data_IF_014773314963
#
_entry.id   IF_014773314963
#
_cell.length_a   1.000
_cell.length_b   1.000
_cell.length_c   1.000
_cell.angle_alpha   90.00
_cell.angle_beta   90.00
_cell.angle_gamma   90.00
#
_symmetry.space_group_name_H-M   'P 1'
#
loop_
_entity.id
_entity.type
_entity.pdbx_description
1 polymer ?
#
# COMPACT_ATOMS: atom_id res chain seq x y z
N UNK A 1 -1.02 -4.69 11.29
CA UNK A 1 -1.04 -3.89 10.04
C UNK A 1 0.11 -3.14 10.02
N UNK A 2 0.40 -2.39 9.38
CA UNK A 2 1.49 -1.15 9.49
C UNK A 2 1.16 -0.16 9.31
N UNK A 3 1.57 0.67 9.99
CA UNK A 3 1.29 2.29 10.65
C UNK A 3 1.72 3.20 9.41
N UNK A 4 1.35 4.52 8.97
CA UNK A 4 2.02 5.15 8.13
C UNK A 4 3.34 6.15 8.37
N UNK A 5 4.17 5.83 7.61
CA UNK A 5 5.20 6.34 7.79
C UNK A 5 5.98 7.55 7.62
N UNK A 6 6.60 8.17 8.26
CA UNK A 6 7.12 9.79 8.47
C UNK A 6 8.92 9.58 7.47
N UNK A 7 9.21 9.88 6.41
CA UNK A 7 10.57 9.95 6.53
C UNK A 7 11.30 11.28 7.14
N UNK A 8 12.15 11.23 7.77
CA UNK A 8 12.71 12.41 8.51
C UNK A 8 14.16 12.79 7.53
N UNK A 9 14.19 13.64 6.72
CA UNK A 9 15.38 14.24 6.26
C UNK A 9 15.72 15.36 6.76
N UNK A 10 17.03 15.05 7.81
CA UNK A 10 17.57 16.45 8.50
C UNK A 10 19.50 15.86 8.79
N UNK A 11 20.18 17.31 8.09
CA UNK A 11 21.30 16.94 7.45
C UNK A 11 22.70 15.94 8.28
N UNK A 12 22.04 15.69 9.38
CA UNK A 12 22.89 14.83 10.76
C UNK A 12 24.06 15.07 10.92
N UNK A 13 24.90 15.87 9.84
CA UNK A 13 26.63 16.42 10.88
C UNK A 13 27.05 16.38 11.95
N UNK A 14 26.18 17.36 12.76
CA UNK A 14 26.38 17.97 14.38
C UNK A 14 25.51 16.96 15.13
N UNK A 15 25.97 16.79 16.41
CA UNK A 15 25.09 16.33 17.59
C UNK A 15 24.39 17.40 18.04
N UNK A 16 24.68 18.66 17.76
CA UNK A 16 22.68 19.59 17.63
C UNK A 16 21.84 19.09 16.43
N UNK A 17 22.48 18.76 15.56
CA UNK A 17 21.57 18.09 14.52
C UNK A 17 20.95 16.94 14.30
N UNK A 18 21.40 16.04 14.58
CA UNK A 18 21.09 14.83 15.72
C UNK A 18 19.79 14.66 16.63
N UNK A 19 20.25 15.44 17.82
CA UNK A 19 19.27 15.82 18.58
C UNK A 19 18.05 16.54 18.28
N UNK A 20 18.06 17.18 17.52
CA UNK A 20 16.81 18.15 16.61
C UNK A 20 16.31 16.33 15.97
N UNK A 21 16.67 16.03 14.75
CA UNK A 21 16.12 15.26 14.39
C UNK A 21 15.63 13.69 14.95
N UNK A 22 16.05 13.40 16.28
CA UNK A 22 15.45 12.32 17.36
C UNK A 22 14.47 13.23 17.78
N UNK A 23 14.56 14.35 18.51
CA UNK A 23 12.89 14.98 18.80
C UNK A 23 11.88 14.80 17.88
N UNK A 24 12.17 15.36 16.49
CA UNK A 24 11.53 14.98 15.48
C UNK A 24 10.76 13.68 15.71
N UNK A 25 11.69 12.47 15.66
CA UNK A 25 11.32 10.98 15.52
C UNK A 25 10.58 10.62 16.31
N UNK A 26 10.37 11.18 18.00
CA UNK A 26 10.06 10.47 18.88
C UNK A 26 8.77 11.54 18.91
N UNK A 27 8.32 12.47 18.47
CA UNK A 27 7.12 13.55 18.66
C UNK A 27 6.10 12.51 17.28
N UNK A 28 7.16 11.98 16.22
CA UNK A 28 5.96 10.76 14.85
C UNK A 28 5.63 9.90 15.64
N UNK A 29 6.45 9.27 16.54
CA UNK A 29 6.42 8.00 17.04
C UNK A 29 5.57 7.67 18.41
N UNK A 30 5.39 8.97 19.15
CA UNK A 30 4.40 9.24 20.46
C UNK A 30 3.09 9.11 19.69
N UNK A 31 2.90 9.80 18.80
CA UNK A 31 1.37 9.96 17.93
C UNK A 31 1.26 8.86 16.79
N UNK A 32 2.48 7.60 17.06
CA UNK A 32 1.88 6.24 16.68
C UNK A 32 2.31 6.25 15.16
N UNK A 33 3.30 6.86 14.35
CA UNK A 33 3.39 6.90 13.38
C UNK A 33 4.58 5.78 13.17
N UNK A 34 5.12 4.76 11.84
CA UNK A 34 6.82 4.63 11.92
C UNK A 34 7.01 5.67 11.17
N UNK A 35 8.71 5.81 11.82
CA UNK A 35 9.58 6.93 11.55
C UNK A 35 10.69 6.11 10.55
N UNK A 36 11.05 7.30 9.44
CA UNK A 36 12.44 6.63 9.35
C UNK A 36 13.65 7.66 9.48
N UNK A 37 14.32 7.81 10.03
CA UNK A 37 15.56 8.28 10.41
C UNK A 37 16.84 8.37 9.92
N UNK A 38 17.38 8.74 9.09
CA UNK A 38 18.13 8.07 8.10
C UNK A 38 19.67 7.98 8.51
N UNK A 39 20.14 7.46 10.17
CA UNK A 39 21.50 7.68 10.63
C UNK A 39 22.41 7.06 9.42
N UNK A 40 23.33 7.89 8.93
CA UNK A 40 24.36 7.60 8.53
C UNK A 40 24.88 6.60 7.34
N UNK A 41 24.11 6.11 6.41
CA UNK A 41 24.54 5.14 5.68
C UNK A 41 25.54 5.20 4.67
N UNK A 42 26.83 4.90 4.53
CA UNK A 42 28.08 4.78 4.23
C UNK A 42 28.70 3.88 2.34
N UNK A 43 27.34 3.38 2.27
CA UNK A 43 27.75 2.44 0.58
C UNK A 43 27.04 3.36 -0.17
N UNK A 44 27.15 3.59 -1.48
CA UNK A 44 25.79 4.00 -2.64
C UNK A 44 25.18 2.99 -2.26
N UNK A 45 25.55 1.43 -2.55
CA UNK A 45 23.69 0.48 -2.39
C UNK A 45 23.06 0.78 -1.47
N UNK A 46 24.01 1.23 -0.52
CA UNK A 46 22.67 1.33 0.83
C UNK A 46 22.02 3.38 0.82
N UNK A 47 22.97 3.84 -0.07
CA UNK A 47 22.31 5.03 0.01
C UNK A 47 20.64 5.05 -0.98
N UNK A 48 21.39 4.00 -2.30
CA UNK A 48 19.96 4.11 -3.24
C UNK A 48 19.03 3.03 -2.74
N UNK A 49 19.56 1.67 -2.27
CA UNK A 49 18.58 0.68 -1.91
C UNK A 49 17.71 0.86 -0.85
N UNK A 50 18.06 1.20 0.37
CA UNK A 50 17.42 1.86 1.35
C UNK A 50 16.94 3.39 1.62
N UNK A 51 17.96 4.46 1.71
CA UNK A 51 17.16 5.87 1.77
C UNK A 51 15.78 5.77 0.22
N UNK A 52 15.65 5.62 -0.55
CA UNK A 52 15.03 5.99 -1.84
C UNK A 52 13.68 5.02 -1.57
N UNK A 53 14.20 3.81 -1.09
CA UNK A 53 12.83 2.81 -1.31
C UNK A 53 12.14 3.71 0.17
N UNK A 54 12.24 3.58 1.35
CA UNK A 54 11.94 4.25 2.43
C UNK A 54 11.18 5.69 2.11
N UNK A 55 11.93 6.58 1.28
CA UNK A 55 11.13 7.74 0.81
C UNK A 55 10.15 6.99 0.05
N UNK A 56 9.96 6.21 -1.30
CA UNK A 56 9.12 5.73 -1.85
C UNK A 56 7.62 5.24 -1.41
N UNK A 57 8.00 4.65 -0.10
CA UNK A 57 7.27 4.03 1.22
C UNK A 57 6.54 4.54 1.60
N UNK A 58 7.17 5.73 1.85
CA UNK A 58 7.06 6.81 3.21
C UNK A 58 5.50 7.85 2.60
N UNK A 59 4.52 7.83 3.85
CA UNK A 59 3.38 8.57 3.68
C UNK A 59 3.51 9.94 3.55
N UNK A 60 4.11 10.32 4.44
CA UNK A 60 4.80 11.67 4.55
C UNK A 60 6.18 12.18 4.78
N UNK A 61 6.77 13.08 4.19
CA UNK A 61 7.70 13.78 4.55
C UNK A 61 8.01 14.87 5.54
N UNK A 62 9.13 14.96 6.22
CA UNK A 62 9.58 16.07 7.18
C UNK A 62 11.23 16.32 6.51
N UNK A 63 11.37 17.48 6.10
CA UNK A 63 13.02 18.06 6.18
C UNK A 63 13.27 19.03 7.00
N UNK A 64 14.27 19.21 7.42
CA UNK A 64 15.45 20.40 8.74
C UNK A 64 16.86 20.18 7.46
N UNK A 65 16.56 21.93 6.82
CA UNK A 65 17.49 22.12 6.44
C UNK A 65 18.70 23.39 7.63
N UNK A 66 19.93 22.57 7.40
CA UNK A 66 20.65 23.28 8.22
C UNK A 66 21.75 24.38 7.62
N UNK A 67 22.10 24.78 8.31
CA UNK A 67 23.62 25.48 7.69
C UNK A 67 24.38 24.79 7.45
N UNK A 68 25.86 25.13 6.23
CA UNK A 68 26.66 24.12 5.96
C UNK A 68 27.72 25.51 5.35
N UNK A 69 27.92 25.79 4.27
CA UNK A 69 28.86 26.68 3.72
C UNK A 69 28.64 27.85 3.16
N UNK A 70 29.10 28.52 3.84
CA UNK A 70 29.12 30.08 3.98
C UNK A 70 29.00 30.69 2.52
N UNK A 71 28.27 31.04 2.38
CA UNK A 71 28.30 32.07 0.48
C UNK A 71 28.69 33.26 0.43
N UNK A 72 28.36 34.16 1.70
CA UNK A 72 28.51 35.33 2.00
C UNK A 72 28.58 35.91 2.75
N UNK A 73 28.18 37.31 3.72
CA UNK A 73 28.73 37.58 4.69
C UNK A 73 27.08 37.43 5.73
N UNK A 74 26.03 37.13 4.24
CA UNK A 74 24.82 36.84 4.85
C UNK A 74 24.46 35.35 5.31
N UNK A 75 24.48 35.26 3.59
CA UNK A 75 24.02 33.34 3.16
C UNK A 75 24.70 32.59 3.28
N UNK A 76 24.39 31.23 3.78
CA UNK A 76 24.46 30.03 3.40
C UNK A 76 23.78 29.14 2.71
N UNK A 77 24.57 28.32 1.99
CA UNK A 77 23.93 27.26 1.36
C UNK A 77 23.42 26.00 2.78
N UNK A 78 21.94 25.46 2.50
CA UNK A 78 21.72 24.07 2.82
C UNK A 78 22.32 22.88 2.63
N UNK A 79 21.61 21.64 3.14
CA UNK A 79 22.11 20.60 2.94
C UNK A 79 22.28 20.21 1.50
N UNK A 80 23.02 19.54 0.78
CA UNK A 80 23.27 19.44 -0.58
C UNK A 80 21.72 17.92 -0.70
N UNK A 81 21.99 16.77 0.46
CA UNK A 81 21.58 15.58 0.55
C UNK A 81 20.21 16.09 1.27
N UNK A 82 19.85 16.47 1.69
CA UNK A 82 18.21 17.09 1.76
C UNK A 82 18.13 17.74 1.01
N UNK A 83 18.53 18.77 0.38
CA UNK A 83 18.02 18.80 -1.18
C UNK A 83 17.74 17.60 -2.56
N UNK A 84 18.56 16.65 -2.33
CA UNK A 84 18.17 15.76 -3.30
C UNK A 84 16.81 14.89 -2.73
N UNK A 85 16.86 14.83 -1.76
CA UNK A 85 15.52 14.43 -0.99
C UNK A 85 14.28 15.16 -1.20
N UNK A 86 14.59 16.86 -0.74
CA UNK A 86 12.94 16.99 -1.40
C UNK A 86 12.92 17.14 -3.26
N UNK A 87 14.34 16.80 -3.61
CA UNK A 87 13.88 16.62 -5.03
C UNK A 87 13.08 15.65 -5.83
N UNK A 88 12.94 14.14 -4.47
CA UNK A 88 12.89 13.12 -4.98
C UNK A 88 11.35 12.80 -4.42
N UNK A 89 10.77 13.70 -3.28
CA UNK A 89 9.93 13.57 -2.29
C UNK A 89 8.53 14.32 -3.14
N UNK A 90 9.17 15.66 -4.11
CA UNK A 90 8.72 16.31 -4.81
C UNK A 90 8.09 15.47 -6.08
N UNK A 91 9.23 14.83 -6.86
CA UNK A 91 8.24 14.04 -8.06
C UNK A 91 7.22 13.28 -7.59
N UNK A 92 7.59 12.27 -6.50
CA UNK A 92 6.64 11.39 -5.65
C UNK A 92 5.61 11.44 -5.32
N UNK A 93 5.66 13.15 -5.54
CA UNK A 93 4.52 13.87 -4.68
C UNK A 93 3.89 13.49 -2.93
N UNK A 94 5.31 12.98 -2.28
CA UNK A 94 4.73 13.24 -0.97
C UNK A 94 4.33 14.31 -0.41
N UNK A 95 3.28 14.49 0.43
CA UNK A 95 3.02 15.47 1.03
C UNK A 95 4.47 15.54 1.96
N UNK A 96 4.14 17.06 2.84
CA UNK A 96 5.37 16.94 3.36
C UNK A 96 5.57 18.79 3.63
N UNK A 97 6.59 18.75 5.02
CA UNK A 97 6.79 19.71 5.51
C UNK A 97 8.03 20.13 5.85
N UNK A 98 8.55 21.24 5.65
CA UNK A 98 9.94 21.43 5.88
C UNK A 98 10.52 23.12 7.09
N UNK A 99 11.92 22.79 7.31
CA UNK A 99 12.51 23.79 8.26
C UNK A 99 13.77 23.86 7.58
N UNK A 100 14.14 25.26 7.52
CA UNK A 100 15.05 25.63 7.33
C UNK A 100 15.74 26.54 7.92
N UNK A 101 17.21 26.72 8.64
CA UNK A 101 17.71 27.56 9.56
C UNK A 101 17.92 28.70 8.93
N UNK A 102 17.79 29.87 9.73
CA UNK A 102 17.66 31.30 9.24
C UNK A 102 18.92 31.79 8.22
N UNK A 103 18.65 32.54 7.42
CA UNK A 103 19.86 32.73 6.45
C UNK A 103 20.00 31.75 5.28
N UNK A 104 19.68 30.97 5.30
CA UNK A 104 19.88 29.41 4.09
C UNK A 104 19.00 30.15 2.94
N UNK A 105 20.02 30.49 1.71
CA UNK A 105 19.86 31.26 1.00
C UNK A 105 18.90 29.99 -0.18
N UNK A 106 17.63 29.75 -0.03
CA UNK A 106 16.92 29.29 -1.41
C UNK A 106 17.71 28.74 -2.03
N UNK A 107 18.08 27.80 -3.54
CA UNK A 107 18.68 27.54 -4.64
C UNK A 107 18.44 26.21 -5.20
N UNK A 108 17.78 26.26 -6.56
CA UNK A 108 17.13 25.23 -6.77
C UNK A 108 16.19 25.23 -6.71
N UNK A 109 15.60 23.81 -6.49
CA UNK A 109 14.48 23.51 -6.48
C UNK A 109 13.76 23.86 -5.42
N UNK A 110 14.23 24.63 -4.15
CA UNK A 110 13.81 25.15 -3.40
C UNK A 110 13.34 26.76 -3.09
N UNK A 111 13.87 27.16 -4.87
CA UNK A 111 13.55 28.44 -4.54
C UNK A 111 11.88 28.37 -5.80
N UNK A 112 11.28 27.43 -5.95
CA UNK A 112 10.06 26.95 -7.15
C UNK A 112 9.30 26.70 -5.93
N UNK A 113 9.14 26.45 -4.73
CA UNK A 113 8.42 26.70 -3.77
C UNK A 113 7.53 25.49 -3.67
N UNK A 114 8.16 24.38 -3.28
CA UNK A 114 7.39 22.74 -3.21
C UNK A 114 6.59 21.93 -1.90
N UNK A 115 7.33 22.87 -0.90
CA UNK A 115 6.92 22.67 0.59
C UNK A 115 6.67 24.03 1.52
N UNK A 116 5.57 23.90 2.31
CA UNK A 116 5.54 24.74 3.35
C UNK A 116 6.86 24.63 4.18
N UNK A 117 7.93 25.80 3.94
CA UNK A 117 8.99 25.82 4.78
C UNK A 117 9.30 27.13 5.32
N UNK A 118 9.43 26.59 7.08
CA UNK A 118 9.53 27.49 7.98
C UNK A 118 10.91 27.56 8.62
N UNK A 119 11.42 28.96 8.30
CA UNK A 119 12.47 29.91 9.07
C UNK A 119 12.66 29.20 10.63
N UNK A 120 13.77 28.79 11.00
CA UNK A 120 14.10 28.60 12.39
C UNK A 120 15.38 28.79 12.77
N UNK A 121 15.45 29.39 14.04
CA UNK A 121 16.72 29.93 14.60
C UNK A 121 17.14 28.92 15.95
N UNK A 122 15.88 27.67 16.55
CA UNK A 122 16.32 26.67 17.50
C UNK A 122 15.59 25.62 17.25
N UNK A 123 16.07 24.76 17.92
CA UNK A 123 15.43 23.36 17.47
C UNK A 123 14.01 23.17 18.24
N UNK A 124 13.55 23.86 19.16
CA UNK A 124 12.32 23.65 19.87
C UNK A 124 10.97 24.64 18.65
N UNK A 125 11.55 25.41 18.49
CA UNK A 125 10.56 26.11 17.20
C UNK A 125 10.03 24.94 16.11
N UNK A 126 10.91 23.85 15.67
CA UNK A 126 10.00 23.19 15.03
C UNK A 126 9.39 21.92 15.28
N UNK A 127 9.29 21.93 16.78
CA UNK A 127 8.40 20.81 17.42
C UNK A 127 6.91 21.27 17.20
N UNK A 128 6.78 22.72 17.64
CA UNK A 128 5.93 23.79 18.03
C UNK A 128 4.89 23.39 16.77
N UNK A 129 5.60 24.22 15.89
CA UNK A 129 5.34 23.77 14.25
C UNK A 129 4.54 22.27 13.94
N UNK A 130 5.63 21.49 13.94
CA UNK A 130 4.95 19.81 13.55
C UNK A 130 4.05 20.25 14.68
N UNK A 131 3.71 20.05 15.43
CA UNK A 131 2.63 20.30 16.16
C UNK A 131 0.84 20.70 16.07
N UNK A 132 1.49 22.03 15.22
CA UNK A 132 0.15 22.73 14.54
C UNK A 132 -0.40 22.24 13.22
N UNK A 133 1.26 22.14 12.50
CA UNK A 133 1.16 21.86 11.07
C UNK A 133 0.72 20.78 10.36
N UNK A 134 0.99 19.45 11.04
CA UNK A 134 0.57 17.90 10.83
C UNK A 134 -0.57 17.23 11.69
N UNK A 135 -1.21 18.21 12.51
CA UNK A 135 -2.33 17.84 13.63
C UNK A 135 -3.74 17.13 12.22
N UNK A 136 -3.16 17.06 11.19
CA UNK A 136 -4.71 16.66 10.18
C UNK A 136 -3.82 15.22 9.68
N UNK A 137 -2.27 15.05 9.95
CA UNK A 137 -2.09 13.70 9.67
C UNK A 137 -2.16 12.30 10.45
N UNK A 138 -2.60 11.18 9.43
CA UNK A 138 -2.91 9.96 10.42
C UNK A 138 -1.68 8.82 10.30
N UNK A 139 -1.84 8.25 11.80
CA UNK A 139 -1.73 7.53 11.10
C UNK A 139 -1.50 5.41 10.50
N UNK A 140 -2.65 6.24 10.24
CA UNK A 140 -3.87 5.07 9.79
C UNK A 140 -3.76 5.17 8.14
N UNK A 141 -3.62 6.45 7.66
CA UNK A 141 -3.76 6.42 6.50
C UNK A 141 -2.53 6.14 5.87
N UNK A 142 -2.36 4.79 4.97
CA UNK A 142 -1.50 4.18 4.44
C UNK A 142 -1.37 3.87 2.95
N UNK A 143 -0.52 3.90 2.63
CA UNK A 143 -0.61 3.75 0.71
C UNK A 143 -0.31 2.28 0.88
N UNK A 144 -1.38 1.67 1.13
CA UNK A 144 -1.56 0.23 0.56
C UNK A 144 -3.01 0.26 0.45
N UNK A 145 -3.11 -0.77 -0.23
CA UNK A 145 -4.52 -2.12 -0.32
C UNK A 145 -4.84 -3.46 0.31
N UNK A 146 -5.44 -3.17 1.01
CA UNK A 146 -5.22 -4.50 2.21
C UNK A 146 -6.61 -5.62 1.33
N UNK A 147 -6.08 -6.80 1.57
CA UNK A 147 -6.97 -8.01 0.94
C UNK A 147 -7.81 -8.38 2.76
N UNK A 148 -9.06 -8.52 2.45
CA UNK A 148 -9.48 -9.40 3.88
C UNK A 148 -10.55 -10.43 3.72
N UNK A 149 -10.64 -11.36 4.19
CA UNK A 149 -12.19 -12.17 3.79
C UNK A 149 -12.60 -11.76 5.06
N UNK A 150 -13.87 -11.59 5.11
CA UNK A 150 -14.93 -11.71 6.26
C UNK A 150 -16.15 -12.76 5.80
N UNK A 151 -16.83 -13.71 6.62
CA UNK A 151 -17.49 -14.67 6.41
C UNK A 151 -18.61 -14.16 5.88
N UNK A 152 -19.05 -12.52 6.66
CA UNK A 152 -20.76 -11.70 6.63
C UNK A 152 -20.39 -11.62 5.43
N UNK A 153 -19.81 -11.27 4.63
CA UNK A 153 -19.68 -11.10 3.04
C UNK A 153 -20.29 -12.08 2.07
N UNK A 154 -19.90 -13.29 2.19
CA UNK A 154 -19.78 -14.44 1.65
C UNK A 154 -21.86 -14.72 1.48
N UNK A 155 -22.20 -14.75 0.23
CA UNK A 155 -23.61 -15.25 -0.26
C UNK A 155 -23.96 -16.46 -0.78
N UNK A 156 -25.61 -16.76 0.53
CA UNK A 156 -25.64 -18.02 0.11
C UNK A 156 -26.73 -18.38 -1.18
N UNK A 157 -27.02 -19.26 -1.59
CA UNK A 157 -28.33 -19.99 -2.34
C UNK A 157 -28.64 -18.73 -3.15
N UNK A 158 -27.75 -18.37 -4.21
CA UNK A 158 -27.89 -17.46 -5.20
C UNK A 158 -28.05 -18.44 -6.63
N UNK A 159 -29.27 -17.64 -7.10
CA UNK A 159 -29.61 -18.27 -8.20
C UNK A 159 -28.58 -17.54 -9.70
N UNK A 160 -28.11 -18.66 -10.43
CA UNK A 160 -27.39 -17.90 -11.67
C UNK A 160 -27.44 -17.14 -12.11
N UNK A 161 -27.90 -16.14 -12.81
CA UNK A 161 -28.14 -15.42 -13.89
C UNK A 161 -29.60 -14.97 -13.26
N UNK A 162 -29.97 -15.19 -12.39
CA UNK A 162 -31.06 -15.19 -11.92
C UNK A 162 -32.56 -15.92 -12.39
N UNK A 163 -32.02 -16.69 -12.98
CA UNK A 163 -33.22 -17.60 -13.56
C UNK A 163 -33.69 -19.36 -13.05
N UNK A 164 -34.76 -19.27 -12.30
CA UNK A 164 -35.37 -20.16 -11.35
C UNK A 164 -35.17 -21.25 -12.05
N UNK A 165 -34.38 -21.72 -12.76
CA UNK A 165 -34.05 -23.05 -13.27
C UNK A 165 -32.52 -23.32 -13.09
N UNK A 166 -31.52 -22.10 -12.70
CA UNK A 166 -30.70 -22.32 -12.63
C UNK A 166 -30.15 -23.29 -11.39
N UNK A 167 -28.92 -24.29 -11.29
CA UNK A 167 -28.83 -24.51 -9.68
C UNK A 167 -28.54 -23.12 -8.67
N UNK A 168 -28.51 -23.13 -7.72
CA UNK A 168 -28.14 -22.52 -6.54
C UNK A 168 -26.38 -22.57 -6.56
N UNK A 169 -25.99 -21.64 -5.84
CA UNK A 169 -24.61 -21.34 -5.56
C UNK A 169 -24.36 -20.58 -4.26
N UNK A 170 -23.44 -20.80 -3.94
CA UNK A 170 -22.49 -20.28 -2.88
C UNK A 170 -21.08 -19.46 -3.08
N UNK A 171 -20.68 -18.26 -2.68
CA UNK A 171 -20.04 -17.38 -3.19
C UNK A 171 -19.33 -16.66 -2.13
N UNK A 172 -17.75 -16.84 -2.27
CA UNK A 172 -16.90 -16.15 -1.21
C UNK A 172 -16.30 -14.98 -1.87
N UNK A 173 -15.90 -14.30 -1.24
CA UNK A 173 -15.89 -12.76 -1.79
C UNK A 173 -14.35 -12.21 -0.84
N UNK A 174 -13.29 -11.64 -1.51
CA UNK A 174 -12.14 -11.01 -0.77
C UNK A 174 -12.80 -9.19 -1.18
N UNK A 175 -12.55 -8.86 0.10
CA UNK A 175 -12.49 -7.21 -0.02
C UNK A 175 -11.42 -7.15 -0.09
N UNK A 176 -11.26 -5.48 -0.88
CA UNK A 176 -9.99 -4.75 -0.86
C UNK A 176 -10.39 -3.65 -0.56
N UNK A 177 -9.39 -3.62 0.75
CA UNK A 177 -9.81 -2.10 1.09
C UNK A 177 -8.51 -1.16 0.79
N UNK A 178 -8.64 -0.06 0.68
CA UNK A 178 -8.06 1.32 0.52
C UNK A 178 -7.86 1.60 1.82
N UNK A 179 -6.32 1.54 2.56
CA UNK A 179 -5.74 2.06 3.35
C UNK A 179 -5.32 3.48 3.39
N UNK A 180 -5.88 3.80 2.93
CA UNK A 180 -4.80 5.66 2.48
C UNK A 180 -6.66 6.62 2.28
N UNK A 181 -6.77 7.57 3.17
CA UNK A 181 -7.70 8.31 3.43
C UNK A 181 -7.93 9.47 2.49
N UNK A 182 -6.46 9.99 1.58
CA UNK A 182 -6.87 10.73 0.74
C UNK A 182 -7.01 10.39 -1.07
N UNK A 183 -5.87 9.40 -1.01
CA UNK A 183 -5.30 8.88 -2.62
C UNK A 183 -6.17 7.36 -2.74
N UNK A 184 -7.08 7.45 -4.43
CA UNK A 184 -7.96 6.68 -4.60
C UNK A 184 -7.16 5.78 -4.85
N UNK A 185 -7.36 4.51 -5.23
CA UNK A 185 -6.93 3.59 -5.95
C UNK A 185 -7.72 3.16 -7.37
N UNK A 186 -6.68 3.28 -8.36
CA UNK A 186 -7.43 3.60 -9.85
C UNK A 186 -6.82 2.42 -10.48
N UNK A 187 -7.61 1.61 -11.68
CA UNK A 187 -7.57 0.52 -12.29
C UNK A 187 -7.31 -0.53 -11.67
N UNK A 188 -7.86 -0.81 -10.24
CA UNK A 188 -7.66 -2.05 -9.29
C UNK A 188 -8.10 -3.31 -10.18
N UNK A 189 -7.24 -4.55 -10.54
CA UNK A 189 -7.16 -5.78 -10.88
C UNK A 189 -7.25 -6.89 -9.99
N UNK A 190 -7.88 -7.59 -9.88
CA UNK A 190 -7.76 -8.95 -9.27
C UNK A 190 -7.33 -10.35 -9.97
N UNK A 191 -6.06 -10.87 -9.24
CA UNK A 191 -5.89 -12.46 -9.86
C UNK A 191 -5.69 -13.24 -8.77
N UNK A 192 -6.18 -14.68 -9.54
CA UNK A 192 -5.43 -15.61 -8.80
C UNK A 192 -4.29 -15.92 -9.41
N UNK A 193 -3.10 -15.46 -8.38
CA UNK A 193 -1.82 -16.08 -8.44
C UNK A 193 -1.04 -17.34 -8.24
N UNK A 194 -1.23 -18.19 -7.23
CA UNK A 194 -1.07 -19.58 -6.79
C UNK A 194 -1.98 -20.24 -6.61
N UNK A 195 -2.28 -21.46 -6.90
CA UNK A 195 -2.99 -22.65 -6.46
C UNK A 195 -1.97 -23.62 -5.72
N UNK A 196 -1.88 -23.93 -4.43
CA UNK A 196 -1.41 -25.00 -4.35
C UNK A 196 -2.38 -26.00 -3.16
N UNK A 197 -2.12 -27.41 -4.01
CA UNK A 197 -3.43 -28.14 -3.28
C UNK A 197 -2.14 -28.71 -1.53
N UNK A 198 -2.74 -28.37 -0.74
CA UNK A 198 -1.88 -28.76 0.56
C UNK A 198 -1.92 -30.59 1.01
N UNK A 199 -3.12 -31.19 0.62
CA UNK A 199 -2.29 -32.70 0.84
C UNK A 199 -1.20 -33.29 0.03
N UNK A 200 -1.22 -32.98 -0.96
CA UNK A 200 -0.19 -33.20 -1.96
C UNK A 200 1.16 -32.46 -2.31
N UNK A 201 0.97 -31.08 -1.39
CA UNK A 201 2.44 -29.63 -1.67
C UNK A 201 2.14 -29.83 -3.42
N UNK A 202 1.29 -29.85 -4.53
CA UNK A 202 1.34 -29.99 -5.53
C UNK A 202 0.97 -28.21 -5.96
N UNK A 203 1.90 -27.59 -6.45
CA UNK A 203 1.59 -26.68 -7.45
C UNK A 203 0.65 -26.38 -8.53
N UNK A 204 -0.13 -26.17 -8.47
CA UNK A 204 -1.46 -26.23 -9.68
C UNK A 204 -1.31 -25.06 -10.92
N UNK A 205 -0.13 -25.43 -12.10
CA UNK A 205 -0.26 -24.26 -12.90
C UNK A 205 -2.01 -23.30 -13.20
N UNK A 206 -1.77 -22.23 -13.31
CA UNK A 206 -2.69 -21.48 -13.93
C UNK A 206 -2.85 -20.75 -14.66
N UNK A 207 -3.54 -19.98 -15.66
CA UNK A 207 -3.16 -19.08 -16.63
C UNK A 207 -3.18 -17.58 -16.03
N UNK A 208 -2.55 -16.29 -15.91
CA UNK A 208 -2.99 -15.11 -15.93
C UNK A 208 -4.46 -14.14 -16.29
N UNK A 209 -5.77 -14.45 -15.20
CA UNK A 209 -6.71 -14.55 -15.64
C UNK A 209 -6.94 -13.08 -14.77
N UNK A 210 -7.80 -11.97 -15.42
CA UNK A 210 -8.59 -11.24 -14.33
C UNK A 210 -9.42 -11.62 -13.58
N UNK A 211 -10.26 -11.92 -12.47
CA UNK A 211 -10.83 -12.23 -11.28
C UNK A 211 -12.15 -11.03 -11.88
N UNK A 212 -13.24 -11.20 -11.51
CA UNK A 212 -14.93 -10.32 -11.98
C UNK A 212 -14.48 -9.37 -10.09
N UNK A 213 -14.75 -8.58 -10.29
CA UNK A 213 -15.72 -7.43 -9.53
C UNK A 213 -16.50 -7.82 -8.91
N UNK A 214 -16.99 -7.89 -7.03
CA UNK A 214 -18.93 -8.29 -7.52
C UNK A 214 -19.43 -7.68 -7.54
N UNK A 215 -20.94 -8.01 -8.14
CA UNK A 215 -21.93 -7.22 -8.65
C UNK A 215 -21.53 -6.48 -9.63
N UNK A 216 -20.82 -5.53 -10.27
CA UNK A 216 -20.34 -5.25 -11.35
C UNK A 216 -20.10 -6.00 -12.65
N UNK A 217 -19.63 -7.26 -12.73
CA UNK A 217 -19.29 -8.01 -13.58
C UNK A 217 -18.34 -7.13 -14.98
N UNK A 218 -17.28 -6.25 -13.83
CA UNK A 218 -16.21 -6.19 -14.64
C UNK A 218 -14.86 -5.84 -13.93
N UNK A 219 -13.83 -6.28 -14.69
CA UNK A 219 -12.19 -6.65 -14.02
C UNK A 219 -11.52 -5.53 -13.31
N UNK A 220 -11.91 -4.24 -14.09
CA UNK A 220 -11.10 -3.47 -13.69
C UNK A 220 -12.42 -2.35 -12.52
N UNK A 221 -11.57 -2.01 -11.40
CA UNK A 221 -12.52 -0.89 -10.77
C UNK A 221 -11.30 0.46 -10.06
N UNK A 222 -12.17 1.44 -9.85
CA UNK A 222 -11.44 2.52 -8.88
C UNK A 222 -12.12 2.01 -7.14
N UNK A 223 -11.28 1.55 -6.54
CA UNK A 223 -11.42 2.02 -4.95
C UNK A 223 -10.96 3.37 -4.49
N UNK A 224 -12.15 4.23 -4.00
CA UNK A 224 -12.11 5.22 -3.15
C UNK A 224 -11.04 5.47 -2.19
N UNK A 225 -11.18 6.32 -1.47
CA UNK A 225 -9.66 6.80 -0.37
C UNK A 225 -10.73 6.51 0.49
N UNK A 226 -9.94 5.55 1.30
CA UNK A 226 -10.90 4.87 2.89
C UNK A 226 -12.05 4.24 2.32
N UNK A 227 -12.43 3.56 0.90
CA UNK A 227 -12.98 2.88 0.72
C UNK A 227 -12.70 1.27 0.75
N UNK A 228 -13.53 0.44 0.21
CA UNK A 228 -13.51 -1.28 -0.27
C UNK A 228 -14.20 -1.90 -1.64
N UNK A 229 -14.04 -2.70 -2.01
CA UNK A 229 -14.50 -3.20 -2.82
C UNK A 229 -14.46 -5.02 -2.82
N UNK A 230 -15.60 -5.14 -3.09
CA UNK A 230 -15.31 -7.13 -3.25
C UNK A 230 -14.88 -7.46 -4.52
N UNK A 231 -13.96 -8.84 -4.82
CA UNK A 231 -14.10 -9.63 -6.20
C UNK A 231 -14.26 -10.99 -5.67
N UNK A 232 -14.72 -11.52 -6.67
CA UNK A 232 -15.17 -13.07 -6.33
C UNK A 232 -14.52 -13.97 -6.28
N UNK A 233 -13.72 -14.08 -5.01
CA UNK A 233 -12.64 -14.97 -5.08
C UNK A 233 -13.09 -16.62 -5.65
N UNK A 234 -14.33 -17.50 -5.07
CA UNK A 234 -14.33 -18.82 -5.18
C UNK A 234 -15.82 -18.73 -5.15
N UNK A 235 -16.42 -19.48 -5.88
CA UNK A 235 -18.49 -20.05 -5.74
C UNK A 235 -17.99 -21.38 -6.05
N UNK A 236 -19.19 -21.97 -5.58
CA UNK A 236 -19.57 -23.47 -5.74
C UNK A 236 -21.17 -23.55 -6.40
N UNK A 237 -21.20 -24.42 -7.05
CA UNK A 237 -22.39 -25.11 -7.64
C UNK A 237 -23.02 -25.93 -6.83
N UNK A 238 -24.23 -25.84 -6.61
CA UNK A 238 -24.78 -27.54 -4.90
C UNK A 238 -24.34 -28.24 -5.98
N UNK A 239 -25.05 -28.70 -6.90
CA UNK A 239 -25.22 -29.67 -7.51
C UNK A 239 -23.87 -30.38 -7.88
N UNK A 240 -22.96 -29.95 -8.26
CA UNK A 240 -21.64 -30.17 -8.77
C UNK A 240 -20.76 -30.31 -7.09
N UNK A 241 -21.03 -29.47 -6.71
CA UNK A 241 -19.73 -29.74 -5.44
C UNK A 241 -18.10 -29.60 -5.77
N UNK A 242 -18.25 -28.20 -6.90
CA UNK A 242 -16.94 -28.06 -7.72
C UNK A 242 -16.39 -26.77 -7.04
N UNK A 243 -15.21 -26.50 -6.78
CA UNK A 243 -14.75 -25.21 -6.34
C UNK A 243 -14.50 -24.51 -8.34
N UNK A 244 -14.79 -23.24 -8.30
CA UNK A 244 -14.94 -22.48 -9.44
C UNK A 244 -14.37 -20.89 -8.90
N UNK A 245 -13.79 -20.47 -9.66
CA UNK A 245 -13.47 -19.12 -9.77
C UNK A 245 -13.80 -18.66 -11.02
N UNK A 246 -14.50 -17.24 -10.79
CA UNK A 246 -15.54 -16.24 -11.59
C UNK A 246 -14.09 -15.21 -12.58
N UNK A 247 -13.55 -16.18 -13.24
CA UNK A 247 -12.07 -14.93 -14.39
C UNK A 247 -12.92 -14.36 -15.46
N UNK A 248 -12.28 -13.47 -16.21
CA UNK A 248 -13.08 -12.47 -16.76
C UNK A 248 -13.47 -13.57 -18.55
N UNK A 249 -15.07 -13.25 -18.67
CA UNK A 249 -15.57 -14.22 -19.65
C UNK A 249 -14.34 -13.90 -20.76
N UNK A 250 -13.81 -15.34 -21.35
CA UNK A 250 -13.52 -15.42 -22.68
C UNK A 250 -13.89 -15.59 -24.14
N UNK A 251 -13.77 -15.25 -24.93
CA UNK A 251 -14.65 -15.83 -26.49
C UNK A 251 -14.05 -16.79 -26.65
N UNK A 252 -12.85 -17.51 -26.33
CA UNK A 252 -12.49 -18.77 -26.31
C UNK A 252 -12.59 -20.11 -25.95
N UNK A 253 -12.41 -21.03 -26.44
CA UNK A 253 -13.57 -22.50 -25.54
C UNK A 253 -11.81 -23.20 -25.07
N UNK A 254 -10.28 -22.22 -25.55
CA UNK A 254 -9.25 -23.23 -25.36
C UNK A 254 -9.24 -23.16 -23.53
N UNK A 255 -8.71 -24.35 -22.94
CA UNK A 255 -8.84 -24.44 -21.74
C UNK A 255 -7.61 -24.00 -21.41
N UNK A 256 -6.42 -23.51 -22.19
CA UNK A 256 -5.12 -22.97 -21.87
C UNK A 256 -5.94 -21.66 -21.08
N UNK A 257 -6.73 -20.78 -21.43
CA UNK A 257 -7.20 -19.67 -20.85
C UNK A 257 -7.95 -19.31 -19.97
N UNK A 258 -8.55 -20.68 -19.00
CA UNK A 258 -9.51 -20.93 -18.15
C UNK A 258 -8.78 -21.23 -17.02
N UNK A 259 -9.29 -20.46 -15.68
CA UNK A 259 -9.26 -20.81 -14.06
C UNK A 259 -9.23 -22.34 -14.22
N UNK A 260 -8.78 -23.59 -13.69
CA UNK A 260 -9.15 -24.46 -13.22
C UNK A 260 -10.30 -25.12 -12.49
N UNK A 261 -11.12 -25.56 -12.49
CA UNK A 261 -12.75 -26.08 -11.84
C UNK A 261 -11.76 -27.35 -10.77
N UNK A 262 -11.33 -27.13 -9.42
CA UNK A 262 -10.88 -27.65 -8.19
C UNK A 262 -11.80 -29.15 -7.88
N UNK A 263 -11.60 -29.77 -7.68
CA UNK A 263 -12.64 -31.22 -6.79
C UNK A 263 -12.31 -30.33 -5.18
N UNK A 264 -13.02 -31.52 -4.25
CA UNK A 264 -13.01 -31.17 -2.82
C UNK A 264 -11.36 -30.87 -2.42
N UNK A 265 -10.98 -30.53 -1.39
CA UNK A 265 -10.02 -30.62 -1.07
C UNK A 265 -9.46 -29.47 -0.23
N UNK A 266 -7.78 -29.42 0.26
CA UNK A 266 -7.53 -28.46 1.10
C UNK A 266 -6.28 -27.76 0.20
N UNK A 267 -7.07 -26.24 -0.58
CA UNK A 267 -5.69 -25.32 -1.10
C UNK A 267 -5.45 -24.42 -0.43
N UNK A 268 -3.90 -23.77 -0.81
CA UNK A 268 -3.51 -22.83 -0.31
C UNK A 268 -3.64 -21.46 -2.08
N UNK A 269 -4.62 -20.60 -1.38
CA UNK A 269 -4.74 -19.65 -2.97
C UNK A 269 -4.09 -18.22 -2.38
N UNK A 270 -3.43 -18.42 -3.00
CA UNK A 270 -2.68 -17.13 -3.16
C UNK A 270 -3.64 -16.02 -4.33
N UNK A 271 -4.01 -14.91 -3.67
CA UNK A 271 -4.34 -13.78 -4.48
C UNK A 271 -3.56 -12.69 -4.63
N UNK A 272 -3.49 -11.51 -6.04
CA UNK A 272 -2.60 -10.64 -6.23
C UNK A 272 -3.79 -9.55 -6.75
N UNK A 273 -3.68 -8.04 -6.43
CA UNK A 273 -4.13 -7.03 -6.90
C UNK A 273 -3.20 -6.02 -7.10
N UNK A 274 -3.32 -5.96 -8.63
CA UNK A 274 -2.90 -4.83 -9.26
C UNK A 274 -3.47 -3.38 -9.01
N UNK A 275 -2.71 -2.39 -9.21
CA UNK A 275 -3.32 -0.62 -9.06
C UNK A 275 -2.13 -0.24 -9.58
N UNK A 276 -2.58 1.24 -11.12
CA UNK A 276 -1.69 1.51 -11.78
C UNK A 276 -1.14 2.53 -10.66
N UNK A 277 -1.57 3.19 -9.40
CA UNK A 277 -1.08 3.90 -8.33
C UNK A 277 -0.58 3.49 -6.98
N UNK A 278 -0.91 2.32 -7.03
CA UNK A 278 0.06 1.22 -5.58
C UNK A 278 0.95 -0.07 -5.92
N UNK A 279 1.70 -0.24 -4.93
CA UNK A 279 2.55 -0.79 -5.24
C UNK A 279 1.11 -2.32 -5.00
N UNK A 280 1.63 -3.68 -5.67
CA UNK A 280 0.91 -5.00 -5.58
C UNK A 280 0.87 -5.48 -4.55
N UNK A 281 -0.30 -5.91 -4.14
CA UNK A 281 -0.72 -6.40 -3.19
C UNK A 281 -0.99 -8.12 -3.12
N UNK A 282 -0.48 -8.96 -2.44
CA UNK A 282 -0.39 -9.83 -2.31
C UNK A 282 -1.39 -10.73 -1.05
N UNK A 283 -1.73 -12.00 -1.33
CA UNK A 283 -2.41 -12.79 0.32
C UNK A 283 -2.73 -14.01 -0.34
N UNK A 284 -2.55 -14.52 0.82
CA UNK A 284 -2.56 -16.22 0.64
C UNK A 284 -4.53 -16.22 2.00
N UNK A 285 -4.81 -17.22 1.53
CA UNK A 285 -5.83 -17.81 1.76
C UNK A 285 -5.77 -19.73 1.85
N UNK A 286 -6.63 -19.66 3.07
CA UNK A 286 -6.77 -21.42 2.94
C UNK A 286 -8.05 -22.10 2.71
N UNK A 287 -8.28 -22.26 1.78
CA UNK A 287 -9.77 -23.06 1.24
C UNK A 287 -9.95 -24.55 1.75
N UNK A 288 -10.91 -25.46 2.09
CA UNK A 288 -10.87 -26.30 2.70
C UNK A 288 -12.23 -26.33 2.37
N UNK A 289 -12.81 -27.43 1.47
CA UNK A 289 -13.79 -28.51 1.06
C UNK A 289 -14.04 -29.71 1.08
N UNK A 290 -14.67 -29.90 1.92
CA UNK A 290 -14.13 -31.67 2.46
C UNK A 290 -15.53 -32.39 2.09
N UNK A 291 -16.70 -31.64 1.29
CA UNK A 291 -18.05 -32.14 1.01
C UNK A 291 -18.33 -31.65 0.21
N UNK A 292 -19.75 -30.99 1.17
CA UNK A 292 -20.82 -30.05 -0.02
C UNK A 292 -20.52 -28.60 0.27
N UNK A 293 -21.33 -28.13 -0.54
CA UNK A 293 -21.13 -26.29 -0.58
C UNK A 293 -21.39 -26.06 1.08
N UNK A 294 -22.14 -26.71 1.95
CA UNK A 294 -22.28 -26.49 3.61
C UNK A 294 -20.90 -26.51 3.79
N UNK A 295 -19.82 -27.64 3.51
CA UNK A 295 -18.63 -28.01 4.33
C UNK A 295 -16.80 -26.86 3.65
N UNK A 296 -17.57 -25.66 3.76
CA UNK A 296 -17.12 -24.83 2.89
C UNK A 296 -15.81 -23.57 3.92
N UNK A 297 -14.78 -23.71 4.18
CA UNK A 297 -13.81 -22.94 4.87
C UNK A 297 -12.99 -22.18 3.95
N UNK A 298 -13.07 -20.54 4.00
CA UNK A 298 -12.29 -19.60 3.81
C UNK A 298 -11.57 -18.83 4.91
N UNK A 299 -10.51 -18.96 5.06
CA UNK A 299 -9.32 -18.23 5.82
C UNK A 299 -8.42 -18.08 5.38
N UNK A 300 -8.54 -16.71 5.94
CA UNK A 300 -7.42 -15.70 5.65
C UNK A 300 -5.81 -16.15 6.59
N UNK A 301 -4.88 -16.09 5.63
CA UNK A 301 -3.34 -16.48 6.48
C UNK A 301 -2.88 -15.15 6.95
#
# INVERSE_FOLDING_TARGET
>A
MRKARVFISCGQRTDREKNIGMEVDRHFKERGFDTYFAEKVHSPEALTEHIFTYLKESEYFVFIDFKREKINEKDYRGSLFVNQEIGISTFLKIPGIGFHEKNIKREGILKFQIYNSFPFEDGTEIIGKLRDETSDWDPNSVNELYMLHESNNNHKNIVLSNHPSTPLTDWWHIEVKNRNKRKHAFSCMAYLSKITNLQTNNVIDIPTIELIWSGLGDYSVNIMADGNRDFDAIFIIHEENKIRFQGRGLTTTSPRFQLPVLDNGEYLLEYTVVSSNFEATRREFILKHLGTHQDVEFIQQ
#
